data_IF_907261734945
#
_entry.id   IF_907261734945
#
_cell.length_a   1.000
_cell.length_b   1.000
_cell.length_c   1.000
_cell.angle_alpha   90.00
_cell.angle_beta   90.00
_cell.angle_gamma   90.00
#
_symmetry.space_group_name_H-M   'P 1'
#
loop_
_entity.id
_entity.type
_entity.pdbx_description
1 polymer ?
#
# COMPACT_ATOMS: atom_id res chain seq x y z
N UNK A 1 -11.26 4.04 -5.89
CA UNK A 1 -11.26 3.69 -4.33
C UNK A 1 -12.01 4.82 -3.79
N UNK A 2 -12.17 4.93 -2.43
CA UNK A 2 -12.76 6.09 -1.70
C UNK A 2 -12.37 6.64 -0.51
N UNK A 3 -12.26 7.87 -0.25
CA UNK A 3 -11.95 8.48 1.12
C UNK A 3 -13.02 8.75 1.99
N UNK A 4 -13.19 8.17 3.33
CA UNK A 4 -14.64 8.16 4.43
C UNK A 4 -13.79 8.80 5.61
N UNK A 5 -14.92 8.77 6.45
CA UNK A 5 -14.71 8.78 7.99
C UNK A 5 -15.55 8.00 8.66
N UNK A 6 -15.42 7.00 9.89
CA UNK A 6 -16.31 6.37 10.11
C UNK A 6 -16.39 6.59 11.72
N UNK A 7 -17.52 7.43 12.81
CA UNK A 7 -17.25 8.57 13.43
C UNK A 7 -17.63 7.05 14.96
N UNK A 8 -18.73 6.06 14.70
CA UNK A 8 -18.37 5.24 15.98
C UNK A 8 -17.09 4.05 16.41
N UNK A 9 -15.81 4.35 15.01
CA UNK A 9 -14.94 3.59 15.09
C UNK A 9 -13.37 5.12 15.20
N UNK A 10 -13.92 5.66 15.25
CA UNK A 10 -12.84 7.32 14.91
C UNK A 10 -12.09 7.05 13.83
N UNK A 11 -11.88 6.55 12.85
CA UNK A 11 -11.56 6.32 11.64
C UNK A 11 -11.59 6.94 10.62
N UNK A 12 -10.19 7.45 9.84
CA UNK A 12 -10.20 8.19 8.37
C UNK A 12 -10.15 6.83 7.87
N UNK A 13 -10.62 6.61 6.72
CA UNK A 13 -10.66 5.48 5.87
C UNK A 13 -10.02 5.64 4.27
N UNK A 14 -9.01 5.25 4.08
CA UNK A 14 -8.96 5.13 2.72
C UNK A 14 -8.58 3.94 2.18
N UNK A 15 -9.76 3.60 1.47
CA UNK A 15 -10.03 2.32 0.02
C UNK A 15 -9.21 2.39 -1.22
N UNK A 16 -8.07 1.61 -1.53
CA UNK A 16 -8.30 1.46 -2.74
C UNK A 16 -8.64 -0.06 -3.49
N UNK A 17 -9.17 0.11 -4.82
CA UNK A 17 -9.65 -0.90 -5.29
C UNK A 17 -8.41 -1.56 -6.31
N UNK A 18 -8.79 -2.71 -6.21
CA UNK A 18 -7.58 -3.93 -7.26
C UNK A 18 -8.36 -3.94 -8.64
N UNK A 19 -7.11 -4.45 -9.35
CA UNK A 19 -7.62 -4.19 -10.96
C UNK A 19 -8.84 -5.42 -11.16
N UNK A 20 -9.79 -4.99 -12.26
CA UNK A 20 -10.74 -5.86 -12.54
C UNK A 20 -10.12 -7.29 -13.39
N UNK A 21 -8.89 -7.66 -13.96
CA UNK A 21 -8.44 -8.30 -14.45
C UNK A 21 -7.08 -8.63 -13.95
N UNK A 22 -6.66 -9.06 -12.72
CA UNK A 22 -5.73 -9.30 -11.49
C UNK A 22 -4.49 -9.80 -12.66
N UNK A 23 -4.97 -11.06 -13.12
CA UNK A 23 -3.71 -11.82 -14.45
C UNK A 23 -3.70 -11.30 -15.57
N UNK A 24 -4.78 -10.00 -16.08
CA UNK A 24 -3.61 -9.71 -16.95
C UNK A 24 -3.06 -8.36 -16.60
N UNK A 25 -3.44 -7.27 -15.71
CA UNK A 25 -2.71 -6.54 -15.12
C UNK A 25 -1.08 -6.73 -14.69
N UNK A 26 -1.14 -8.73 -14.16
CA UNK A 26 0.42 -9.25 -14.03
C UNK A 26 1.07 -9.03 -14.90
N UNK A 27 0.30 -9.91 -16.28
CA UNK A 27 1.19 -9.65 -18.02
C UNK A 27 1.32 -8.61 -18.25
N UNK A 28 0.79 -7.77 -18.24
CA UNK A 28 0.69 -6.09 -18.95
C UNK A 28 1.52 -5.65 -18.09
N UNK A 29 1.70 -5.74 -16.36
CA UNK A 29 2.87 -5.05 -15.55
C UNK A 29 4.15 -4.96 -16.13
N UNK A 30 4.53 -3.75 -16.78
CA UNK A 30 6.07 -3.82 -17.09
C UNK A 30 6.49 -4.19 -16.16
N UNK A 31 7.21 -5.00 -15.62
CA UNK A 31 8.33 -5.54 -14.42
C UNK A 31 9.69 -4.52 -14.16
N UNK A 32 9.36 -3.20 -15.03
CA UNK A 32 10.49 -2.16 -14.60
C UNK A 32 10.25 -1.21 -13.20
N UNK A 33 11.43 -1.49 -12.49
CA UNK A 33 11.25 -0.65 -11.26
C UNK A 33 11.91 0.60 -11.47
N UNK A 34 11.06 1.85 -11.25
CA UNK A 34 11.58 3.08 -11.29
C UNK A 34 12.01 3.21 -10.22
N UNK A 35 13.41 4.44 -9.70
CA UNK A 35 13.41 5.21 -8.51
C UNK A 35 11.87 5.77 -7.93
N UNK A 36 11.74 5.46 -6.58
CA UNK A 36 10.86 6.01 -6.21
C UNK A 36 10.79 8.00 -6.22
N UNK A 37 9.80 8.12 -6.05
CA UNK A 37 10.30 9.86 -6.40
C UNK A 37 11.32 10.78 -5.96
N UNK A 38 12.21 12.03 -6.46
CA UNK A 38 12.94 12.70 -6.29
C UNK A 38 13.40 12.46 -4.77
N UNK A 39 12.52 12.95 -4.07
CA UNK A 39 12.81 13.09 -2.53
C UNK A 39 13.07 11.86 -1.60
N UNK A 40 13.06 10.71 -2.49
CA UNK A 40 13.04 9.10 -1.63
C UNK A 40 13.99 8.12 -2.63
N UNK A 41 14.05 8.69 -4.11
CA UNK A 41 14.97 8.30 -4.92
C UNK A 41 16.39 7.18 -4.39
N UNK A 42 16.58 8.42 -3.06
CA UNK A 42 17.54 7.11 -2.24
C UNK A 42 17.08 5.97 -1.38
N UNK A 43 16.43 6.01 -1.48
CA UNK A 43 15.46 5.32 -0.32
C UNK A 43 15.11 3.78 -1.12
N UNK A 44 14.59 3.85 -2.16
CA UNK A 44 14.48 2.38 -2.76
C UNK A 44 13.70 2.40 -4.21
N UNK A 45 13.71 1.75 -5.00
CA UNK A 45 12.81 1.32 -6.22
C UNK A 45 11.05 0.71 -6.07
N UNK A 46 10.24 1.42 -6.52
CA UNK A 46 8.86 0.79 -6.52
C UNK A 46 8.47 0.22 -8.24
N UNK A 47 7.80 -0.63 -8.03
CA UNK A 47 6.93 -0.87 -9.47
C UNK A 47 6.56 0.00 -10.15
N UNK A 48 6.90 0.04 -11.71
CA UNK A 48 6.79 2.00 -12.08
C UNK A 48 5.10 1.58 -12.58
N UNK A 49 4.51 1.27 -12.71
CA UNK A 49 3.16 0.90 -13.15
C UNK A 49 2.24 1.20 -11.52
N UNK A 50 2.55 0.58 -10.62
CA UNK A 50 2.49 0.97 -9.00
C UNK A 50 2.30 2.23 -8.63
N UNK A 51 3.63 2.46 -9.33
CA UNK A 51 3.92 4.20 -9.12
C UNK A 51 3.19 4.76 -9.56
N UNK A 52 2.74 4.99 -11.08
CA UNK A 52 1.88 5.66 -11.79
C UNK A 52 0.93 5.66 -11.32
N UNK A 53 -0.24 4.68 -11.24
CA UNK A 53 -1.49 4.66 -10.50
C UNK A 53 -1.70 5.38 -8.98
N UNK A 54 0.01 5.07 -7.79
CA UNK A 54 -0.43 5.96 -6.95
C UNK A 54 -0.32 7.48 -7.51
N UNK A 55 0.73 8.10 -8.02
CA UNK A 55 0.98 9.64 -8.46
C UNK A 55 -0.34 10.17 -8.89
N UNK A 56 -1.45 9.42 -9.81
CA UNK A 56 -2.54 9.97 -10.33
C UNK A 56 -3.55 10.21 -9.23
N UNK A 57 -3.41 9.72 -8.35
CA UNK A 57 -4.83 10.03 -6.95
C UNK A 57 -3.56 10.66 -5.73
N UNK A 58 -2.39 10.82 -5.55
CA UNK A 58 -1.68 11.18 -4.91
C UNK A 58 -1.86 12.40 -3.50
N UNK A 59 -1.98 13.47 -4.54
CA UNK A 59 -2.40 14.65 -4.26
C UNK A 59 -3.34 15.14 -3.34
N UNK A 60 -4.78 14.53 -4.75
CA UNK A 60 -5.86 14.62 -4.62
C UNK A 60 -6.63 13.72 -2.47
N UNK A 61 -6.20 12.43 -2.60
CA UNK A 61 -5.65 11.98 -1.09
C UNK A 61 -5.10 12.34 -0.07
N UNK A 62 -4.11 12.92 -0.16
CA UNK A 62 -3.60 13.66 0.78
C UNK A 62 -4.24 15.09 1.00
N UNK A 63 -4.48 15.41 0.14
CA UNK A 63 -5.72 17.14 0.21
C UNK A 63 -6.90 16.61 1.72
N UNK A 64 -7.36 15.48 0.44
CA UNK A 64 -8.92 15.15 1.33
C UNK A 64 -8.37 14.91 2.86
N UNK A 65 -7.43 13.68 2.80
CA UNK A 65 -7.09 13.19 4.43
C UNK A 65 -6.60 13.84 5.45
N UNK A 66 -5.53 15.45 4.75
CA UNK A 66 -5.47 16.79 5.65
C UNK A 66 -6.29 17.11 6.00
N UNK A 67 -7.78 17.77 5.28
CA UNK A 67 -8.75 17.94 5.79
C UNK A 67 -9.83 17.52 6.77
N UNK A 68 -9.82 15.90 6.65
CA UNK A 68 -10.52 15.07 7.58
C UNK A 68 -9.47 15.37 9.33
N UNK A 69 -8.33 15.21 9.00
CA UNK A 69 -7.13 15.40 10.04
C UNK A 69 -7.73 16.68 10.75
N UNK A 70 -7.75 18.08 9.82
CA UNK A 70 -8.38 19.35 10.96
C UNK A 70 -9.80 18.92 11.74
N UNK A 71 -10.54 18.18 11.26
CA UNK A 71 -12.01 18.07 11.30
C UNK A 71 -11.83 16.89 12.98
N UNK A 72 -10.60 16.02 12.55
CA UNK A 72 -11.12 14.86 13.39
C UNK A 72 -9.40 14.42 13.56
N UNK A 73 -8.91 15.30 14.62
CA UNK A 73 -7.21 15.36 15.24
C UNK A 73 -6.93 13.73 16.03
N UNK A 74 -7.84 13.06 16.80
CA UNK A 74 -7.85 11.78 17.26
C UNK A 74 -8.35 10.78 16.18
N UNK A 75 -8.74 11.19 14.92
CA UNK A 75 -9.05 9.62 14.41
C UNK A 75 -7.86 8.79 13.66
N UNK A 76 -7.61 7.23 13.70
CA UNK A 76 -6.83 7.23 13.27
C UNK A 76 -7.37 6.89 11.65
N UNK A 77 -5.97 6.88 10.52
CA UNK A 77 -6.21 6.63 9.52
C UNK A 77 -6.25 4.74 9.71
N UNK A 78 -7.30 4.43 8.60
CA UNK A 78 -6.94 3.16 8.08
C UNK A 78 -6.72 3.78 6.28
N UNK A 79 -5.69 2.70 6.42
CA UNK A 79 -5.72 2.40 4.56
C UNK A 79 -6.07 0.74 3.91
N UNK A 80 -6.52 0.27 3.13
CA UNK A 80 -6.92 -0.78 3.11
C UNK A 80 -6.90 -0.95 1.53
N UNK A 81 -6.55 -2.17 0.68
CA UNK A 81 -6.38 -2.54 -0.31
C UNK A 81 -6.76 -4.02 -0.80
N UNK A 82 -7.02 -4.58 -2.02
CA UNK A 82 -7.00 -5.21 -2.12
C UNK A 82 -6.20 -6.14 -3.57
N UNK A 83 -5.06 -7.17 -3.77
CA UNK A 83 -4.30 -7.54 -4.86
C UNK A 83 -3.79 -5.65 -5.57
N UNK A 84 -3.72 -4.76 -6.31
CA UNK A 84 -3.27 -3.85 -7.20
C UNK A 84 -3.33 -2.75 -5.63
N UNK A 85 -4.49 -2.92 -5.49
CA UNK A 85 -5.17 -1.66 -4.57
C UNK A 85 -4.10 -1.86 -2.98
N UNK A 86 -3.74 -3.27 -2.65
CA UNK A 86 -2.73 -3.54 -2.07
C UNK A 86 -1.55 -2.81 -1.88
N UNK A 87 -0.84 -2.92 -2.94
CA UNK A 87 0.70 -2.31 -3.15
C UNK A 87 0.17 -0.65 -3.31
N UNK A 88 -0.84 -0.20 -4.15
CA UNK A 88 -1.19 1.71 -3.49
C UNK A 88 -1.51 1.86 -2.34
N UNK A 89 -2.22 0.85 -1.32
CA UNK A 89 -2.31 1.35 0.27
C UNK A 89 -1.15 1.27 1.01
N UNK A 90 -0.13 0.93 0.57
CA UNK A 90 1.03 1.12 1.50
C UNK A 90 2.05 1.94 1.17
N UNK A 91 1.86 2.36 -0.53
CA UNK A 91 2.97 3.58 -1.02
C UNK A 91 1.97 4.78 -0.70
N UNK A 92 0.64 5.19 -0.25
CA UNK A 92 -0.28 6.11 0.00
C UNK A 92 0.11 5.74 1.68
N UNK A 93 -0.31 5.00 2.55
CA UNK A 93 0.22 5.17 4.07
C UNK A 93 1.82 5.54 3.97
N UNK A 94 2.85 5.01 3.95
CA UNK A 94 3.97 5.68 3.70
C UNK A 94 3.92 7.22 3.52
N UNK A 95 3.03 7.90 2.58
CA UNK A 95 2.82 8.96 2.00
C UNK A 95 2.30 10.13 3.11
N UNK A 96 0.93 9.30 4.01
CA UNK A 96 0.34 10.30 4.76
C UNK A 96 1.46 10.15 5.53
N UNK A 97 1.85 8.94 6.65
CA UNK A 97 2.76 9.45 7.21
C UNK A 97 3.60 10.16 7.05
N UNK A 98 4.56 10.58 6.10
CA UNK A 98 5.71 11.42 5.76
C UNK A 98 5.14 12.87 5.96
N UNK A 99 3.84 13.23 5.23
CA UNK A 99 3.34 14.66 5.64
C UNK A 99 2.11 14.65 7.27
N UNK A 100 1.93 13.85 8.31
CA UNK A 100 1.23 13.44 9.33
C UNK A 100 1.81 12.82 10.08
N UNK A 101 3.41 13.07 10.69
CA UNK A 101 4.14 12.20 11.38
C UNK A 101 3.13 11.74 12.83
N UNK A 102 2.34 12.42 13.24
CA UNK A 102 1.56 11.95 14.31
C UNK A 102 0.42 11.29 14.26
N UNK A 103 0.44 11.14 12.91
CA UNK A 103 -0.72 9.99 12.53
C UNK A 103 -0.71 8.77 12.70
N UNK A 104 -1.59 8.02 13.44
CA UNK A 104 -1.36 6.84 13.81
C UNK A 104 -2.23 6.35 12.82
N UNK A 105 -1.66 5.49 11.74
CA UNK A 105 -1.83 4.61 10.77
C UNK A 105 -1.94 2.87 10.47
N UNK A 106 -2.77 2.36 10.21
CA UNK A 106 -3.18 0.99 10.32
C UNK A 106 -3.19 0.74 8.49
N UNK A 107 -3.21 -0.45 8.38
CA UNK A 107 -2.27 -0.64 6.59
C UNK A 107 -2.72 -1.78 6.70
N UNK A 108 -3.97 -2.11 5.50
CA UNK A 108 -4.60 -3.70 5.57
C UNK A 108 -4.19 -4.05 3.95
N UNK A 109 -3.55 -5.06 3.55
CA UNK A 109 -3.19 -5.33 2.31
C UNK A 109 -4.11 -7.01 2.19
N UNK A 110 -4.65 -6.97 1.09
CA UNK A 110 -5.25 -8.63 0.95
C UNK A 110 -4.49 -8.90 -0.98
N UNK A 111 -4.02 -10.20 -0.56
CA UNK A 111 -3.36 -10.84 -1.73
C UNK A 111 -2.34 -9.48 -2.57
N UNK A 112 -1.93 -8.29 -1.67
CA UNK A 112 -1.61 -7.84 -2.35
C UNK A 112 0.13 -7.87 -3.17
N UNK A 113 0.42 -8.08 -4.46
CA UNK A 113 1.93 -7.94 -4.89
C UNK A 113 2.79 -7.35 -4.28
N UNK A 114 3.96 -7.62 -4.21
CA UNK A 114 5.27 -7.45 -4.26
C UNK A 114 5.33 -6.00 -4.81
N UNK A 115 5.89 -4.80 -4.11
CA UNK A 115 6.18 -3.48 -4.33
C UNK A 115 6.69 -2.77 -4.70
N UNK A 116 8.15 -3.25 -4.28
CA UNK A 116 9.63 -3.08 -5.09
C UNK A 116 10.90 -3.61 -4.57
N UNK A 117 11.69 -2.66 -4.57
CA UNK A 117 12.92 -3.34 -3.78
C UNK A 117 13.54 -3.72 -2.66
N UNK A 118 14.42 -4.04 -1.52
CA UNK A 118 14.96 -4.25 -0.64
C UNK A 118 15.09 -2.62 0.20
N UNK A 119 15.20 -1.32 -0.71
CA UNK A 119 15.34 -0.32 -0.08
C UNK A 119 14.23 -0.17 0.60
N UNK A 120 13.43 0.42 -0.52
CA UNK A 120 11.62 0.63 -0.07
C UNK A 120 11.21 -0.11 0.97
N UNK A 121 11.54 -1.21 0.62
CA UNK A 121 10.59 -2.06 1.89
C UNK A 121 11.39 -1.80 3.80
N UNK A 122 12.73 -1.91 3.45
CA UNK A 122 13.45 -1.56 4.30
C UNK A 122 13.17 0.22 5.09
N UNK A 123 12.77 1.25 4.27
CA UNK A 123 12.02 2.24 4.01
C UNK A 123 10.83 2.52 5.17
N UNK A 124 9.69 1.86 4.65
CA UNK A 124 8.41 1.38 4.67
C UNK A 124 8.23 0.88 6.04
N UNK A 125 9.52 -0.08 6.56
CA UNK A 125 9.22 -0.85 7.74
C UNK A 125 9.84 -0.07 8.55
N UNK A 126 10.48 0.84 8.22
CA UNK A 126 11.33 1.80 9.28
C UNK A 126 10.15 3.10 10.24
N UNK A 127 9.17 3.35 9.29
CA UNK A 127 8.11 4.18 9.36
C UNK A 127 7.44 3.30 10.52
N UNK A 128 6.84 3.97 11.79
CA UNK A 128 5.56 3.46 12.70
C UNK A 128 4.44 3.63 12.08
N UNK A 129 4.04 2.20 10.69
CA UNK A 129 3.29 2.17 10.07
C UNK A 129 2.83 1.13 10.38
N UNK A 130 1.51 0.30 11.03
CA UNK A 130 1.07 -0.75 10.97
C UNK A 130 0.85 -1.63 9.81
N UNK A 131 1.62 -1.99 8.79
CA UNK A 131 1.55 -2.57 7.85
C UNK A 131 1.32 -3.91 7.84
N UNK A 132 -0.08 -4.47 7.35
CA UNK A 132 0.00 -6.11 7.30
C UNK A 132 -0.60 -6.49 6.04
N UNK A 133 0.49 -7.35 5.36
CA UNK A 133 -0.46 -8.18 4.11
C UNK A 133 -0.73 -9.57 4.79
N UNK A 134 -2.28 -9.98 4.02
CA UNK A 134 -3.10 -10.89 4.09
C UNK A 134 -2.82 -11.68 3.00
N UNK A 135 -2.61 -12.74 2.85
CA UNK A 135 -2.27 -13.88 2.18
C UNK A 135 -2.83 -14.98 2.14
N UNK A 136 -3.87 -15.39 1.18
CA UNK A 136 -4.33 -16.28 1.19
C UNK A 136 -4.15 -17.44 0.87
N UNK A 137 -4.40 -18.85 1.22
CA UNK A 137 -4.07 -20.14 0.38
C UNK A 137 -2.96 -20.17 -0.55
N UNK A 138 -3.48 -20.73 -1.79
CA UNK A 138 -2.88 -20.22 -3.11
C UNK A 138 -2.62 -18.95 -3.79
N UNK A 139 -3.15 -17.87 -3.36
CA UNK A 139 -3.07 -16.61 -4.05
C UNK A 139 -2.16 -16.54 -4.94
N UNK A 140 -1.80 -16.74 -6.00
CA UNK A 140 -0.58 -16.04 -6.75
C UNK A 140 -0.32 -14.43 -6.87
N UNK A 141 -0.57 -13.57 -6.23
CA UNK A 141 -0.37 -12.46 -6.24
C UNK A 141 0.35 -11.84 -5.41
N UNK A 142 0.65 -12.35 -4.39
CA UNK A 142 1.62 -11.96 -3.17
C UNK A 142 2.81 -12.30 -3.67
N UNK A 143 2.55 -13.43 -4.47
CA UNK A 143 4.44 -14.16 -5.30
C UNK A 143 4.90 -13.26 -6.05
N UNK A 144 3.88 -12.01 -6.91
CA UNK A 144 4.56 -11.68 -7.87
C UNK A 144 4.48 -9.98 -7.83
N UNK A 145 5.70 -9.59 -8.18
CA UNK A 145 7.04 -9.41 -8.97
C UNK A 145 7.99 -10.78 -8.47
N UNK A 146 8.37 -11.50 -9.07
CA UNK A 146 9.53 -12.80 -8.15
C UNK A 146 10.47 -11.88 -7.24
N UNK A 147 11.15 -12.53 -6.36
CA UNK A 147 12.11 -12.20 -5.67
C UNK A 147 13.68 -12.44 -6.68
N UNK A 148 13.70 -13.00 -7.22
CA UNK A 148 14.61 -12.78 -8.78
C UNK A 148 14.56 -11.65 -9.04
N UNK A 149 13.84 -11.16 -9.70
CA UNK A 149 13.43 -9.97 -9.58
C UNK A 149 14.01 -8.33 -9.09
N UNK A 150 14.10 -9.19 -7.96
CA UNK A 150 14.67 -7.87 -6.67
C UNK A 150 13.29 -7.46 -6.25
N UNK A 151 12.32 -7.79 -6.24
CA UNK A 151 11.08 -7.33 -5.70
C UNK A 151 10.76 -8.06 -4.30
N UNK A 152 10.45 -7.45 -3.45
CA UNK A 152 10.18 -7.76 -2.01
C UNK A 152 8.81 -7.42 -1.75
N UNK A 153 8.77 -7.97 -0.42
CA UNK A 153 7.27 -7.06 0.68
C UNK A 153 8.02 -6.76 1.72
N UNK A 154 7.07 -5.07 1.84
CA UNK A 154 7.23 -4.80 3.07
C UNK A 154 6.32 -4.96 4.28
N UNK A 155 6.44 -4.96 5.47
CA UNK A 155 5.20 -5.15 6.15
C UNK A 155 4.85 -6.76 6.45
N UNK A 156 4.32 -6.80 7.29
CA UNK A 156 4.39 -8.39 8.31
C UNK A 156 3.56 -8.96 7.41
N UNK A 157 3.67 -10.29 7.28
CA UNK A 157 2.86 -11.07 6.12
C UNK A 157 1.63 -11.89 7.03
N UNK A 158 0.63 -12.24 6.82
CA UNK A 158 -0.46 -12.54 7.88
C UNK A 158 -1.00 -14.27 6.57
N UNK A 159 -0.36 -14.88 6.62
CA UNK A 159 -0.92 -16.26 6.02
C UNK A 159 -2.44 -16.51 6.42
N UNK A 160 -3.35 -17.06 6.02
CA UNK A 160 -4.33 -17.23 5.97
C UNK A 160 -5.25 -18.74 5.50
N UNK A 161 -4.51 -19.91 6.37
CA UNK A 161 -4.91 -20.91 5.82
C UNK A 161 -6.03 -21.43 5.70
N UNK A 162 -6.69 -22.05 4.77
CA UNK A 162 -8.02 -22.71 4.17
C UNK A 162 -8.08 -23.68 5.81
N UNK A 163 -8.57 -23.72 6.35
CA UNK A 163 -9.31 -24.74 7.62
C UNK A 163 -10.28 -25.70 7.20
N UNK A 164 -9.02 -26.57 6.11
CA UNK A 164 -9.49 -28.03 6.00
C UNK A 164 -8.20 -29.05 5.10
N UNK A 165 -7.15 -28.96 6.01
CA UNK A 165 -6.69 -30.17 5.96
C UNK A 165 -6.57 -31.48 6.00
#
# INVERSE_FOLDING_TARGET
GFVAYHEQQERIIVSFRGTYSPRQALTDLKMHQTPFPPALAQKGKVHSGFYLNYELVREDILREVASLRLRFPHYRILVIGHSLGGALAALMATALYEQDPEAIIYTFSYGAPRLGNVGLAKYIDSLPIHLVNMVYGHDFAPHVPTLGLGYVHAGRELWVHNGTD
#
